data_IF_106876316543
#
_entry.id   IF_106876316543
#
_cell.length_a   1.000
_cell.length_b   1.000
_cell.length_c   1.000
_cell.angle_alpha   90.00
_cell.angle_beta   90.00
_cell.angle_gamma   90.00
#
_symmetry.space_group_name_H-M   'P 1'
#
loop_
_entity.id
_entity.type
_entity.pdbx_description
1 polymer ?
#
# COMPACT_ATOMS: atom_id res chain seq x y z
N UNK A 1 -2.57 -25.76 18.29
CA UNK A 1 -2.97 -25.91 16.92
C UNK A 1 -2.55 -24.99 16.19
N UNK A 2 -1.25 -25.19 15.44
CA UNK A 2 -0.68 -23.78 14.28
C UNK A 2 -2.00 -23.40 13.96
N UNK A 3 -1.39 -22.32 12.74
CA UNK A 3 -2.01 -22.24 11.58
C UNK A 3 -2.03 -23.04 11.05
N UNK A 4 -3.59 -23.55 9.61
CA UNK A 4 -3.62 -24.07 9.15
C UNK A 4 -3.60 -23.46 8.37
N UNK A 5 -2.83 -23.55 6.92
CA UNK A 5 -2.55 -23.40 5.57
C UNK A 5 -3.38 -24.01 4.47
N UNK A 6 -4.55 -23.57 4.63
CA UNK A 6 -5.83 -24.47 3.91
C UNK A 6 -6.66 -23.57 2.60
N UNK A 7 -5.51 -22.36 2.49
CA UNK A 7 -5.68 -21.48 1.55
C UNK A 7 -7.10 -20.32 1.99
N UNK A 8 -7.92 -20.65 2.83
CA UNK A 8 -8.65 -19.69 3.29
C UNK A 8 -8.49 -18.80 3.98
N UNK A 9 -8.54 -17.30 3.52
CA UNK A 9 -8.14 -16.22 4.45
C UNK A 9 -8.81 -15.91 5.15
N UNK A 10 -8.99 -14.99 6.51
CA UNK A 10 -9.89 -14.05 7.69
C UNK A 10 -10.81 -13.89 7.31
N UNK A 11 -10.44 -13.31 5.84
CA UNK A 11 -11.74 -12.35 4.76
C UNK A 11 -12.92 -13.46 4.59
N UNK A 12 -12.26 -14.56 3.65
CA UNK A 12 -13.25 -15.42 3.13
C UNK A 12 -13.91 -16.23 4.40
N UNK A 13 -13.85 -16.65 5.33
CA UNK A 13 -14.12 -17.34 6.62
C UNK A 13 -15.60 -16.32 7.02
N UNK A 14 -14.82 -14.73 7.13
CA UNK A 14 -15.91 -14.10 7.05
C UNK A 14 -16.68 -13.59 6.33
N UNK A 15 -16.93 -13.12 5.33
CA UNK A 15 -17.84 -13.68 4.41
C UNK A 15 -18.95 -15.06 4.23
N UNK A 16 -18.32 -15.91 4.54
CA UNK A 16 -18.86 -17.47 4.25
C UNK A 16 -20.22 -17.10 5.68
N UNK A 17 -18.68 -16.98 7.17
CA UNK A 17 -19.87 -16.70 8.10
C UNK A 17 -20.64 -15.58 7.64
N UNK A 18 -21.55 -14.60 7.20
CA UNK A 18 -22.26 -13.64 7.16
C UNK A 18 -23.23 -14.31 6.30
N UNK A 19 -23.06 -15.08 5.46
CA UNK A 19 -23.50 -15.95 4.13
C UNK A 19 -24.59 -16.93 4.80
N UNK A 20 -23.56 -17.52 5.47
CA UNK A 20 -24.24 -18.91 6.32
C UNK A 20 -25.32 -18.43 7.13
N UNK A 21 -25.18 -17.21 7.56
CA UNK A 21 -26.19 -16.93 8.99
C UNK A 21 -27.27 -15.31 8.71
N UNK A 22 -26.97 -15.29 7.03
CA UNK A 22 -27.92 -13.59 6.80
C UNK A 22 -27.88 -12.79 7.27
N UNK A 23 -26.23 -12.30 7.67
CA UNK A 23 -25.93 -10.73 8.34
C UNK A 23 -25.17 -10.31 7.37
N UNK A 24 -25.27 -8.86 7.61
CA UNK A 24 -24.00 -8.12 6.96
C UNK A 24 -22.74 -8.12 7.73
N UNK A 25 -21.87 -8.73 6.09
CA UNK A 25 -20.48 -9.08 5.93
C UNK A 25 -20.05 -7.14 6.60
N UNK A 26 -20.25 -6.59 7.12
CA UNK A 26 -19.73 -4.97 7.42
C UNK A 26 -19.92 -5.42 9.39
N UNK A 27 -20.97 -5.80 9.54
CA UNK A 27 -20.72 -6.20 11.45
C UNK A 27 -20.42 -7.33 11.62
N UNK A 28 -19.80 -8.43 10.81
CA UNK A 28 -19.07 -9.22 10.99
C UNK A 28 -17.49 -8.93 11.12
N UNK A 29 -17.32 -7.94 10.15
CA UNK A 29 -15.91 -7.62 10.67
C UNK A 29 -15.36 -7.13 11.26
N UNK A 30 -16.46 -6.18 11.83
CA UNK A 30 -16.67 -5.15 12.93
C UNK A 30 -16.35 -5.75 14.11
N UNK A 31 -17.13 -6.70 14.30
CA UNK A 31 -17.48 -7.78 15.41
C UNK A 31 -16.71 -9.16 16.01
N UNK A 32 -16.11 -9.39 14.58
CA UNK A 32 -15.09 -10.12 15.18
C UNK A 32 -13.63 -10.11 15.38
N UNK A 33 -13.53 -9.04 15.87
CA UNK A 33 -12.12 -8.51 16.58
C UNK A 33 -11.72 -8.37 17.56
N UNK A 34 -13.10 -8.23 18.60
CA UNK A 34 -13.71 -8.39 19.65
C UNK A 34 -13.98 -9.22 20.53
N UNK A 35 -14.13 -10.63 19.45
CA UNK A 35 -13.96 -11.89 19.82
C UNK A 35 -12.81 -12.73 20.05
N UNK A 36 -12.93 -13.92 20.78
CA UNK A 36 -12.14 -15.29 21.44
C UNK A 36 -12.81 -16.37 20.67
N UNK A 37 -12.03 -17.50 20.38
CA UNK A 37 -12.85 -18.84 20.50
C UNK A 37 -13.20 -19.20 21.83
N UNK A 38 -14.55 -19.91 21.97
CA UNK A 38 -15.24 -20.15 20.47
C UNK A 38 -15.93 -19.60 20.31
N UNK A 39 -16.33 -18.35 20.05
CA UNK A 39 -16.47 -17.17 19.63
C UNK A 39 -18.27 -17.22 19.47
N UNK A 40 -18.32 -17.99 20.81
CA UNK A 40 -20.11 -18.00 21.40
C UNK A 40 -20.94 -17.05 21.13
N UNK A 41 -20.54 -15.88 22.03
CA UNK A 41 -21.56 -14.44 21.41
C UNK A 41 -21.49 -14.02 20.00
N UNK A 42 -20.64 -14.38 18.88
CA UNK A 42 -20.90 -14.07 17.57
C UNK A 42 -21.59 -14.98 16.94
N UNK A 43 -22.33 -16.40 17.30
CA UNK A 43 -22.80 -17.02 16.91
C UNK A 43 -24.07 -16.52 18.10
N UNK A 44 -24.13 -16.64 18.74
CA UNK A 44 -25.87 -16.09 19.98
C UNK A 44 -26.32 -14.84 18.87
N UNK A 45 -25.67 -13.75 18.16
CA UNK A 45 -25.69 -12.47 17.90
C UNK A 45 -26.64 -13.25 16.21
N UNK A 46 -25.78 -13.30 15.76
CA UNK A 46 -25.64 -14.30 14.34
C UNK A 46 -27.15 -15.15 14.25
N UNK A 47 -27.12 -15.97 15.29
CA UNK A 47 -28.75 -16.45 15.15
C UNK A 47 -29.67 -15.62 15.44
N UNK A 48 -29.96 -14.76 16.03
CA UNK A 48 -30.61 -13.95 16.23
C UNK A 48 -30.78 -14.11 17.98
N UNK A 49 -30.00 -14.98 19.11
CA UNK A 49 -30.27 -15.74 20.61
C UNK A 49 -29.39 -14.26 21.15
N UNK A 50 -28.38 -13.50 21.06
CA UNK A 50 -27.97 -12.51 21.84
C UNK A 50 -28.03 -11.17 21.15
N UNK A 51 -27.72 -10.37 22.32
CA UNK A 51 -27.61 -8.91 21.09
C UNK A 51 -26.14 -8.46 20.49
N UNK A 52 -25.53 -7.86 19.75
CA UNK A 52 -24.23 -7.70 19.05
C UNK A 52 -23.19 -7.70 20.36
N UNK A 53 -22.43 -8.54 20.07
CA UNK A 53 -21.51 -9.03 20.97
C UNK A 53 -20.24 -8.06 21.24
N UNK A 54 -20.36 -7.07 20.90
CA UNK A 54 -20.00 -5.78 21.22
C UNK A 54 -20.36 -4.26 21.49
N UNK A 55 -20.29 -3.68 22.88
CA UNK A 55 -21.05 -2.42 23.04
C UNK A 55 -20.95 -1.15 21.77
N UNK A 56 -21.56 -0.69 22.15
CA UNK A 56 -21.50 0.53 21.39
C UNK A 56 -20.81 1.67 21.87
N UNK A 57 -20.21 2.05 21.31
CA UNK A 57 -18.58 2.86 21.91
C UNK A 57 -17.48 2.14 22.39
N UNK A 58 -17.22 0.67 22.06
CA UNK A 58 -16.03 0.16 23.03
C UNK A 58 -14.81 0.00 21.89
N UNK A 59 -13.42 0.44 22.00
CA UNK A 59 -12.48 0.70 21.32
C UNK A 59 -12.01 -0.59 20.45
N UNK A 60 -12.56 -0.94 19.78
CA UNK A 60 -12.10 -1.97 18.94
C UNK A 60 -12.33 -1.39 17.55
N UNK A 61 -10.85 -2.18 16.83
CA UNK A 61 -10.41 -1.94 15.36
C UNK A 61 -12.17 -1.96 14.44
N UNK A 62 -12.01 -0.91 13.72
CA UNK A 62 -13.25 -0.88 12.69
C UNK A 62 -12.84 -1.33 11.26
N UNK A 63 -13.70 -1.80 10.61
CA UNK A 63 -13.27 -1.94 9.15
C UNK A 63 -13.48 -0.55 8.43
N UNK A 64 -12.03 -0.45 7.67
CA UNK A 64 -11.96 0.80 7.10
C UNK A 64 -12.79 1.04 5.82
N UNK A 65 -12.84 2.53 5.79
CA UNK A 65 -13.04 2.97 4.66
C UNK A 65 -11.75 3.43 3.58
N UNK A 66 -12.54 2.91 2.09
CA UNK A 66 -11.78 2.56 0.96
C UNK A 66 -11.57 4.38 0.15
N UNK A 67 -10.70 4.75 -0.17
CA UNK A 67 -11.01 5.63 -1.51
C UNK A 67 -11.04 4.54 -2.80
N UNK A 68 -11.93 5.38 -3.84
CA UNK A 68 -12.00 4.59 -5.16
C UNK A 68 -10.53 5.75 -5.94
N UNK A 69 -10.32 5.27 -6.82
CA UNK A 69 -9.41 6.21 -8.11
C UNK A 69 -10.00 7.23 -8.45
N UNK A 70 -9.81 8.13 -8.24
CA UNK A 70 -10.05 9.71 -9.47
C UNK A 70 -9.82 8.88 -10.64
N UNK A 71 -11.29 8.93 -11.29
CA UNK A 71 -11.34 8.65 -12.71
C UNK A 71 -11.35 10.15 -13.65
N UNK A 72 -11.79 10.13 -14.73
CA UNK A 72 -11.75 11.20 -15.68
C UNK A 72 -12.84 11.75 -15.33
N UNK A 73 -14.01 12.05 -14.45
CA UNK A 73 -15.00 12.78 -13.92
C UNK A 73 -14.53 13.49 -12.53
N UNK A 74 -13.99 14.24 -12.74
CA UNK A 74 -13.47 14.96 -11.26
C UNK A 74 -14.69 15.82 -10.77
N UNK A 75 -14.87 15.40 -9.50
CA UNK A 75 -15.90 16.27 -8.49
C UNK A 75 -15.44 17.59 -8.36
N UNK A 76 -16.64 18.68 -7.71
CA UNK A 76 -16.40 19.51 -7.75
C UNK A 76 -15.90 19.75 -6.12
N UNK A 77 -14.61 20.21 -6.35
CA UNK A 77 -13.19 20.82 -5.88
C UNK A 77 -13.56 21.46 -3.92
N UNK A 78 -14.69 22.04 -3.85
CA UNK A 78 -15.05 22.65 -2.90
C UNK A 78 -15.74 21.85 -1.81
N UNK A 79 -16.14 20.93 -2.88
CA UNK A 79 -16.89 19.80 -1.48
C UNK A 79 -15.80 19.12 -0.74
N UNK A 80 -14.59 19.10 -1.07
CA UNK A 80 -13.27 17.79 -0.74
C UNK A 80 -12.44 18.44 0.03
N UNK A 81 -12.12 17.93 1.03
CA UNK A 81 -10.66 18.39 1.47
C UNK A 81 -9.68 17.34 1.13
N UNK A 82 -8.46 18.04 0.53
CA UNK A 82 -6.89 17.79 -0.15
C UNK A 82 -6.37 17.44 1.27
N UNK A 83 -5.56 16.11 1.22
CA UNK A 83 -4.69 15.49 1.89
C UNK A 83 -3.74 14.89 0.94
N UNK A 84 -2.17 15.12 1.89
CA UNK A 84 -1.15 13.92 0.82
C UNK A 84 -2.08 12.24 1.21
N UNK A 85 -1.55 11.65 -0.36
CA UNK A 85 -1.21 10.21 0.31
C UNK A 85 -0.71 9.89 0.46
N UNK A 86 -0.31 10.02 1.44
CA UNK A 86 1.71 9.36 2.53
C UNK A 86 1.54 7.57 1.79
N UNK A 87 2.99 7.47 1.68
CA UNK A 87 3.67 5.85 0.96
C UNK A 87 3.80 5.12 2.41
N UNK A 88 3.47 4.69 2.96
CA UNK A 88 3.18 3.85 4.58
C UNK A 88 2.34 2.71 4.23
N UNK A 89 2.46 2.38 5.65
CA UNK A 89 1.40 1.58 6.18
C UNK A 89 0.04 2.50 6.96
N UNK A 90 -1.26 2.20 6.10
CA UNK A 90 -2.19 2.42 6.79
C UNK A 90 -2.49 1.30 8.25
N UNK A 91 -2.75 1.94 9.16
CA UNK A 91 -3.14 1.71 10.13
C UNK A 91 -4.06 2.07 11.24
N UNK A 92 -4.96 1.29 11.84
CA UNK A 92 -5.84 1.99 12.99
C UNK A 92 -4.93 1.59 14.10
N UNK A 93 -5.30 2.71 14.97
CA UNK A 93 -4.05 2.84 16.57
C UNK A 93 -5.72 2.30 17.73
N UNK A 94 -5.82 1.67 18.24
CA UNK A 94 -7.00 1.34 18.87
C UNK A 94 -6.21 1.16 20.38
N UNK A 95 -6.93 2.19 21.50
CA UNK A 95 -6.57 2.09 22.83
C UNK A 95 -7.95 1.60 23.54
N UNK A 96 -7.43 0.64 24.47
CA UNK A 96 -8.72 0.57 25.35
C UNK A 96 -8.48 0.22 27.37
N UNK A 97 -8.09 -1.00 27.50
CA UNK A 97 -6.75 -1.22 28.58
C UNK A 97 -5.71 -1.21 28.24
N UNK A 98 -5.02 -1.44 27.17
CA UNK A 98 -4.17 -1.56 26.19
C UNK A 98 -4.03 -0.81 25.10
N UNK A 99 -2.53 -0.62 23.93
CA UNK A 99 -2.85 -0.18 22.86
C UNK A 99 -2.48 -0.91 22.28
N UNK A 100 -3.16 -1.45 21.07
CA UNK A 100 -2.94 -2.69 19.50
C UNK A 100 -3.03 -1.35 17.96
N UNK A 101 -2.12 -1.85 17.59
CA UNK A 101 -1.76 -1.65 16.04
C UNK A 101 -2.47 -2.51 14.82
N UNK A 102 -3.42 -2.20 14.69
CA UNK A 102 -4.07 -3.54 13.51
C UNK A 102 -3.40 -2.27 12.44
N UNK A 103 -2.78 -3.69 11.58
CA UNK A 103 -3.26 -2.91 9.77
C UNK A 103 -4.32 -2.80 9.16
N UNK A 104 -4.32 -2.56 7.90
CA UNK A 104 -5.27 -2.33 6.70
C UNK A 104 -5.82 -3.97 6.72
N UNK A 105 -5.20 -4.96 6.80
CA UNK A 105 -6.18 -6.67 6.83
C UNK A 105 -6.55 -6.80 7.87
N UNK A 106 -6.54 -6.18 8.80
CA UNK A 106 -6.91 -6.31 10.57
C UNK A 106 -5.81 -6.85 11.36
N UNK A 107 -4.46 -6.90 10.80
CA UNK A 107 -3.74 -7.87 11.10
C UNK A 107 -3.05 -7.32 12.78
N UNK A 108 -2.39 -7.62 14.06
CA UNK A 108 -1.91 -7.50 14.96
C UNK A 108 -0.83 -6.70 14.43
N UNK A 109 -0.12 -5.42 14.36
CA UNK A 109 1.23 -5.41 13.87
C UNK A 109 2.14 -4.53 15.21
N UNK A 110 1.31 -4.76 16.25
CA UNK A 110 2.06 -3.67 17.90
C UNK A 110 3.66 -4.49 17.81
N UNK A 111 3.47 -5.47 17.98
CA UNK A 111 5.01 -6.15 18.48
C UNK A 111 6.20 -5.46 17.44
N UNK A 112 5.65 -5.05 16.40
CA UNK A 112 6.81 -4.78 15.52
C UNK A 112 7.09 -2.92 15.85
N UNK A 113 6.27 -1.99 16.45
CA UNK A 113 6.20 -0.58 16.80
C UNK A 113 6.36 -0.27 18.68
N UNK A 114 6.74 -1.29 19.38
CA UNK A 114 6.39 -1.10 20.95
C UNK A 114 6.53 0.07 21.48
N UNK A 115 7.48 1.25 20.35
CA UNK A 115 6.90 2.66 21.20
C UNK A 115 5.87 3.40 20.95
N UNK A 116 4.91 2.85 20.28
CA UNK A 116 3.47 3.59 19.69
C UNK A 116 2.91 3.14 21.00
N UNK A 117 2.71 1.88 22.02
CA UNK A 117 1.86 1.36 22.35
C UNK A 117 1.48 2.03 23.89
N UNK A 118 2.66 2.64 24.62
CA UNK A 118 2.63 3.42 25.96
C UNK A 118 2.03 4.77 25.55
N UNK A 119 1.72 5.77 24.69
CA UNK A 119 1.68 6.67 24.28
C UNK A 119 0.17 7.41 24.77
N UNK A 120 -0.47 6.63 24.69
CA UNK A 120 -2.15 6.63 24.86
C UNK A 120 -2.81 6.68 26.07
N UNK A 121 -3.75 7.12 26.50
CA UNK A 121 -4.42 7.45 27.62
C UNK A 121 -5.66 7.51 27.88
N UNK A 122 -6.32 7.80 26.92
CA UNK A 122 -8.10 7.28 26.85
C UNK A 122 -8.29 6.44 26.45
N UNK A 123 -9.32 6.12 26.04
CA UNK A 123 -10.31 5.38 25.15
C UNK A 123 -10.15 5.65 23.47
N UNK A 124 -9.22 5.35 22.59
CA UNK A 124 -9.51 6.24 21.38
C UNK A 124 -9.30 5.01 20.74
N UNK A 125 -10.06 4.58 18.81
CA UNK A 125 -9.41 4.37 18.07
C UNK A 125 -9.27 5.82 16.68
N UNK A 126 -8.14 5.88 16.64
CA UNK A 126 -7.40 6.78 15.60
C UNK A 126 -7.04 5.98 14.29
N UNK A 127 -7.17 6.46 12.77
CA UNK A 127 -6.95 5.89 11.85
C UNK A 127 -5.81 6.92 11.01
N UNK A 128 -4.70 6.19 10.66
CA UNK A 128 -3.34 6.85 10.75
C UNK A 128 -2.70 6.10 9.31
N UNK A 129 -1.59 6.73 8.54
CA UNK A 129 -0.39 6.05 7.72
C UNK A 129 0.69 5.93 8.83
N UNK A 130 1.12 5.19 9.29
CA UNK A 130 2.30 4.66 10.34
C UNK A 130 3.53 4.78 8.68
N UNK A 131 5.10 5.57 9.17
CA UNK A 131 5.69 6.18 8.72
C UNK A 131 6.85 6.14 9.48
N UNK A 132 8.16 6.05 9.23
CA UNK A 132 9.08 6.17 10.12
C UNK A 132 10.26 7.45 9.83
N UNK A 133 10.77 7.72 11.14
CA UNK A 133 11.39 8.83 10.49
C UNK A 133 13.11 8.95 9.91
N UNK A 134 12.59 10.46 8.74
CA UNK A 134 14.10 9.91 7.80
C UNK A 134 15.11 10.61 8.22
N UNK A 135 16.26 10.80 8.24
CA UNK A 135 17.43 11.34 8.02
C UNK A 135 17.80 12.24 6.71
N UNK A 136 17.00 13.61 6.31
CA UNK A 136 16.93 14.03 5.25
C UNK A 136 17.84 15.03 5.38
N UNK A 137 18.62 14.77 4.24
CA UNK A 137 19.56 16.43 4.43
C UNK A 137 18.89 17.23 3.06
N UNK A 138 18.46 18.39 3.80
CA UNK A 138 18.11 19.06 3.29
C UNK A 138 16.72 19.22 3.20
N UNK A 139 15.91 19.05 3.99
CA UNK A 139 14.50 18.82 4.87
C UNK A 139 14.26 19.35 6.12
N UNK A 140 13.17 19.73 6.34
CA UNK A 140 13.41 20.37 8.15
C UNK A 140 13.41 18.77 8.41
N UNK A 141 14.12 19.03 9.73
CA UNK A 141 13.65 17.39 10.76
C UNK A 141 12.37 17.00 10.79
N UNK A 142 12.65 16.02 10.78
CA UNK A 142 11.00 15.43 11.17
C UNK A 142 10.14 14.32 9.55
N UNK A 143 10.33 14.95 8.45
CA UNK A 143 9.81 14.36 7.30
C UNK A 143 10.48 12.75 7.30
N UNK A 144 9.19 11.81 6.73
CA UNK A 144 9.32 10.47 6.18
C UNK A 144 10.30 10.29 5.38
N UNK A 145 10.81 8.97 6.29
CA UNK A 145 11.14 8.30 4.81
C UNK A 145 10.81 7.10 4.07
N UNK A 146 11.48 6.83 3.03
CA UNK A 146 10.09 5.63 2.45
C UNK A 146 10.19 4.51 3.18
N UNK A 147 9.52 4.23 1.89
CA UNK A 147 8.56 2.67 2.57
C UNK A 147 9.52 1.76 2.50
N UNK A 148 10.64 2.02 1.80
CA UNK A 148 11.91 0.76 2.02
C UNK A 148 12.31 0.56 3.49
N UNK A 149 12.41 1.89 3.97
CA UNK A 149 12.98 2.49 5.45
C UNK A 149 12.38 1.74 6.23
N UNK A 150 10.86 1.81 6.42
CA UNK A 150 9.60 1.11 6.65
C UNK A 150 9.63 0.13 6.62
N UNK A 151 9.73 -0.85 5.92
CA UNK A 151 9.87 -2.35 5.08
C UNK A 151 10.98 -3.21 6.55
N UNK A 152 12.10 -2.39 6.95
CA UNK A 152 13.03 -2.74 7.86
C UNK A 152 12.94 -3.25 9.51
N UNK A 153 11.08 -2.66 9.69
CA UNK A 153 10.27 -2.56 10.76
C UNK A 153 9.59 -4.29 10.68
N UNK A 154 8.77 -3.85 9.60
CA UNK A 154 7.76 -5.01 9.19
C UNK A 154 8.21 -6.59 9.56
N UNK A 155 7.17 -7.07 10.24
CA UNK A 155 7.30 -8.97 10.63
C UNK A 155 8.34 -8.78 11.37
N UNK A 156 8.83 -7.91 12.20
CA UNK A 156 10.42 -8.52 13.22
C UNK A 156 9.43 -8.45 14.70
N UNK A 157 9.91 -9.69 15.25
CA UNK A 157 9.34 -10.47 16.21
C UNK A 157 9.83 -9.95 17.27
N UNK A 158 11.21 -9.60 17.23
CA UNK A 158 11.76 -8.67 18.37
C UNK A 158 12.56 -7.20 17.48
N UNK A 159 12.05 -5.67 18.19
CA UNK A 159 12.84 -4.61 17.65
C UNK A 159 14.38 -4.47 18.24
N UNK A 160 14.96 -4.27 17.93
CA UNK A 160 16.85 -3.88 19.04
C UNK A 160 16.52 -1.92 19.04
N UNK A 161 17.37 -1.86 20.08
CA UNK A 161 17.43 -0.29 20.42
C UNK A 161 18.05 0.31 19.02
N UNK A 162 18.90 0.11 18.45
CA UNK A 162 19.51 0.06 17.71
C UNK A 162 18.40 0.59 15.90
N UNK A 163 17.41 -0.13 15.79
CA UNK A 163 16.24 -0.03 14.57
C UNK A 163 15.74 0.52 15.25
N UNK A 164 15.10 1.10 16.87
CA UNK A 164 14.26 1.90 17.30
C UNK A 164 14.93 3.25 16.87
N UNK A 165 15.99 3.84 17.14
CA UNK A 165 17.08 4.60 16.94
C UNK A 165 16.83 5.10 15.45
N UNK A 166 17.60 4.22 14.19
CA UNK A 166 17.69 3.99 13.52
C UNK A 166 16.54 4.31 12.21
N UNK A 167 15.14 4.07 12.40
CA UNK A 167 13.76 3.95 11.91
C UNK A 167 12.94 3.95 12.75
N UNK A 168 12.96 5.17 13.71
CA UNK A 168 11.82 5.47 14.74
C UNK A 168 10.49 5.81 13.79
N UNK A 169 9.54 5.38 14.35
CA UNK A 169 8.04 4.76 14.13
C UNK A 169 7.36 6.14 14.46
N UNK A 170 6.56 6.13 13.59
CA UNK A 170 5.55 7.59 13.72
C UNK A 170 4.08 7.27 13.19
N UNK A 171 3.35 7.70 13.58
CA UNK A 171 1.64 7.42 12.66
C UNK A 171 1.52 9.34 12.43
N UNK A 172 1.05 9.14 11.17
CA UNK A 172 0.44 10.35 10.67
C UNK A 172 -0.99 10.29 10.85
N UNK A 173 -1.60 11.09 11.51
CA UNK A 173 -3.15 11.07 11.32
C UNK A 173 -4.02 11.81 10.64
N UNK A 174 -4.66 10.73 10.34
CA UNK A 174 -5.80 11.57 8.88
C UNK A 174 -7.35 11.44 9.72
N UNK A 175 -7.74 10.49 10.55
CA UNK A 175 -8.96 10.34 11.24
C UNK A 175 -9.22 10.18 12.55
N UNK A 176 -10.39 10.23 12.93
CA UNK A 176 -10.47 9.82 14.64
C UNK A 176 -12.05 9.17 14.72
N UNK A 177 -11.98 7.94 14.91
CA UNK A 177 -13.14 7.20 14.49
C UNK A 177 -13.64 7.03 16.20
N UNK A 178 -13.63 6.52 17.34
CA UNK A 178 -13.73 7.37 18.71
C UNK A 178 -13.29 7.68 19.49
N UNK A 179 -13.65 8.16 21.16
CA UNK A 179 -12.67 9.28 21.72
C UNK A 179 -13.84 8.91 22.84
N UNK A 180 -13.37 8.86 23.95
CA UNK A 180 -13.99 8.39 25.59
C UNK A 180 -15.57 7.93 25.62
N UNK A 181 -15.24 6.75 24.83
CA UNK A 181 -16.76 5.85 24.17
C UNK A 181 -17.66 6.39 22.96
N UNK A 182 -16.84 7.53 22.60
CA UNK A 182 -18.41 8.28 21.30
C UNK A 182 -17.73 7.68 20.29
N UNK A 183 -18.13 7.13 19.53
CA UNK A 183 -18.22 7.09 18.09
C UNK A 183 -18.61 7.87 17.07
N UNK A 184 -17.60 8.33 16.13
CA UNK A 184 -17.89 9.82 16.04
C UNK A 184 -18.17 9.64 14.31
N UNK A 185 -18.15 7.86 13.67
CA UNK A 185 -17.74 7.48 12.39
C UNK A 185 -19.16 8.09 11.61
N UNK A 186 -20.35 8.03 12.58
CA UNK A 186 -21.73 9.01 11.95
C UNK A 186 -21.81 10.40 11.00
N UNK A 187 -20.28 10.96 12.10
CA UNK A 187 -20.41 12.58 11.73
C UNK A 187 -19.86 12.58 10.47
N UNK A 188 -19.77 14.07 10.08
CA UNK A 188 -19.09 14.20 8.76
C UNK A 188 -17.70 14.77 9.02
N UNK A 189 -17.07 14.58 7.78
CA UNK A 189 -15.34 14.41 8.32
C UNK A 189 -14.67 15.60 8.61
N UNK A 190 -15.30 16.50 8.53
CA UNK A 190 -15.12 17.83 9.07
C UNK A 190 -14.85 18.17 10.45
N UNK A 191 -16.16 17.63 10.64
CA UNK A 191 -16.55 17.53 12.29
C UNK A 191 -15.37 16.42 13.42
N UNK A 192 -15.30 15.56 12.46
CA UNK A 192 -14.34 14.45 12.84
C UNK A 192 -12.81 14.80 12.76
N UNK A 193 -12.55 15.57 11.68
CA UNK A 193 -11.10 16.13 11.67
C UNK A 193 -10.64 17.60 12.72
N UNK A 194 -12.13 18.25 12.82
CA UNK A 194 -12.17 19.35 13.97
C UNK A 194 -11.50 18.69 15.66
N UNK A 195 -12.16 17.29 15.38
CA UNK A 195 -12.03 16.72 17.18
C UNK A 195 -10.50 16.10 16.74
N UNK A 196 -10.17 15.62 15.93
CA UNK A 196 -8.67 14.76 15.98
C UNK A 196 -7.83 16.07 15.41
N UNK A 197 -8.15 16.84 15.00
CA UNK A 197 -6.85 18.36 15.49
C UNK A 197 -7.24 18.76 16.97
N UNK A 198 -7.74 18.75 17.94
CA UNK A 198 -7.95 19.12 19.14
C UNK A 198 -7.27 18.07 20.05
N UNK A 199 -7.38 16.38 19.53
CA UNK A 199 -7.11 15.87 20.60
C UNK A 199 -5.59 15.31 20.01
N UNK A 200 -5.27 15.26 18.85
CA UNK A 200 -3.78 15.44 18.59
C UNK A 200 -2.99 16.74 19.47
N UNK A 201 -3.27 17.73 19.40
CA UNK A 201 -2.83 18.51 20.55
C UNK A 201 -2.47 18.30 21.57
N UNK A 202 -2.93 17.01 22.21
CA UNK A 202 -2.50 16.12 23.76
C UNK A 202 -1.43 15.37 23.14
N UNK A 203 -0.76 15.08 22.18
CA UNK A 203 0.04 13.99 21.77
C UNK A 203 1.56 14.02 21.50
N UNK A 204 2.09 13.11 22.40
CA UNK A 204 3.53 13.48 21.38
C UNK A 204 3.97 13.19 20.33
N UNK A 205 4.33 14.48 19.75
CA UNK A 205 4.56 15.24 18.40
C UNK A 205 5.90 14.14 17.66
N UNK A 206 6.56 13.73 18.84
CA UNK A 206 7.63 13.01 18.30
C UNK A 206 7.22 11.47 17.72
N UNK A 207 5.78 10.96 18.08
CA UNK A 207 5.10 9.74 18.10
C UNK A 207 3.93 10.44 16.82
N UNK A 208 2.86 11.16 17.08
CA UNK A 208 2.19 11.25 16.31
C UNK A 208 2.04 12.80 15.45
N UNK A 209 2.19 13.05 14.40
CA UNK A 209 1.69 13.63 13.45
C UNK A 209 0.05 14.49 13.16
N UNK A 210 -0.11 15.07 12.20
CA UNK A 210 -1.42 15.59 11.61
C UNK A 210 -1.08 15.16 10.21
N UNK A 211 -1.94 14.55 9.48
CA UNK A 211 -1.34 14.67 7.69
C UNK A 211 -2.52 16.22 7.13
N UNK A 212 -1.29 16.99 6.96
CA UNK A 212 -1.70 18.40 6.58
C UNK A 212 -2.64 18.69 5.49
N UNK A 213 -3.69 19.03 5.43
CA UNK A 213 -4.68 19.72 4.23
C UNK A 213 -3.82 20.98 2.80
N UNK A 214 -3.95 20.10 1.93
CA UNK A 214 -2.58 20.56 0.71
C UNK A 214 -3.63 21.74 0.37
N UNK A 215 -3.32 23.68 0.36
CA UNK A 215 -4.76 24.13 -0.24
C UNK A 215 -5.03 23.88 -1.99
N UNK A 216 -6.60 23.42 -2.26
CA UNK A 216 -6.55 23.47 -3.67
C UNK A 216 -7.22 24.41 -4.34
N UNK A 217 -6.58 24.96 -4.72
CA UNK A 217 -7.29 26.13 -5.88
C UNK A 217 -7.94 26.06 -7.18
N UNK A 218 -7.32 24.92 -7.68
CA UNK A 218 -7.35 24.54 -9.14
C UNK A 218 -7.26 23.50 -9.14
N UNK A 219 -7.74 22.28 -10.64
CA UNK A 219 -7.31 20.97 -10.38
C UNK A 219 -6.08 21.25 -11.21
N UNK A 220 -5.55 22.32 -11.99
CA UNK A 220 -4.17 22.03 -12.83
C UNK A 220 -3.04 21.93 -11.36
N UNK A 221 -3.52 22.91 -10.59
CA UNK A 221 -2.24 23.27 -9.59
C UNK A 221 -2.57 22.00 -8.53
N UNK A 222 -3.27 21.48 -8.34
CA UNK A 222 -3.01 20.11 -7.52
C UNK A 222 -2.47 19.11 -8.78
N UNK A 223 -2.54 18.81 -9.75
CA UNK A 223 -1.83 18.19 -10.87
C UNK A 223 -0.24 18.38 -10.29
N UNK A 224 0.01 19.83 -10.07
CA UNK A 224 1.73 19.89 -10.44
C UNK A 224 1.64 19.98 -8.53
N UNK A 225 0.88 20.01 -8.04
CA UNK A 225 1.51 19.86 -6.77
C UNK A 225 1.91 17.76 -6.02
N UNK A 226 0.82 16.99 -7.08
CA UNK A 226 0.82 16.18 -6.90
C UNK A 226 1.99 15.53 -7.58
N UNK A 227 2.52 15.77 -8.46
CA UNK A 227 3.65 15.56 -10.10
C UNK A 227 5.15 15.95 -8.99
N UNK A 228 4.87 17.33 -8.22
CA UNK A 228 6.38 17.22 -7.54
C UNK A 228 6.61 16.59 -6.43
N UNK A 229 5.87 16.23 -5.46
CA UNK A 229 5.34 15.53 -4.56
C UNK A 229 6.67 14.18 -4.92
N UNK A 230 7.44 14.17 -5.63
CA UNK A 230 7.99 12.25 -5.23
C UNK A 230 9.30 12.29 -4.72
N UNK A 231 9.51 13.58 -4.28
CA UNK A 231 11.05 13.31 -3.07
C UNK A 231 10.64 13.43 -1.56
N UNK A 232 9.21 13.34 -1.29
CA UNK A 232 8.89 12.97 -0.03
C UNK A 232 8.03 11.79 0.62
N UNK A 233 8.28 10.56 0.25
CA UNK A 233 7.47 9.50 0.94
C UNK A 233 5.91 9.54 0.34
N UNK A 234 5.44 10.42 -0.31
CA UNK A 234 4.24 10.83 -1.11
C UNK A 234 3.78 9.61 -2.17
N UNK A 235 3.08 9.35 -2.28
CA UNK A 235 1.94 8.48 -3.62
C UNK A 235 1.32 9.47 -4.10
N UNK A 236 0.49 10.55 -3.94
CA UNK A 236 -0.17 11.30 -4.76
C UNK A 236 -1.20 11.88 -3.56
N UNK A 237 -2.29 12.29 -3.70
CA UNK A 237 -3.13 13.19 -3.54
C UNK A 237 -4.55 12.04 -3.28
N UNK A 238 -5.12 12.55 -1.65
CA UNK A 238 -6.60 12.37 -1.32
C UNK A 238 -7.27 12.98 -1.37
N UNK A 239 -8.60 13.24 -1.56
CA UNK A 239 -10.14 13.75 -1.84
C UNK A 239 -10.95 13.43 -0.96
N UNK A 240 -11.14 13.95 0.13
CA UNK A 240 -12.11 13.51 1.38
C UNK A 240 -13.29 14.34 1.18
N UNK A 241 -14.34 13.75 1.42
CA UNK A 241 -15.62 14.62 0.88
C UNK A 241 -15.90 14.96 2.46
N UNK A 242 -16.12 16.40 2.42
CA UNK A 242 -16.12 17.26 3.89
C UNK A 242 -17.31 16.44 4.90
N UNK A 243 -18.50 16.54 3.88
CA UNK A 243 -19.37 16.17 4.94
C UNK A 243 -19.89 14.54 5.38
N UNK A 244 -18.73 14.03 4.67
CA UNK A 244 -19.03 12.26 4.31
C UNK A 244 -19.10 11.72 5.49
N UNK A 245 -19.92 10.77 6.72
CA UNK A 245 -19.32 9.59 7.75
C UNK A 245 -18.59 8.26 7.12
N UNK A 246 -17.91 8.20 7.81
CA UNK A 246 -16.94 7.05 7.78
C UNK A 246 -17.79 5.46 7.93
N UNK A 247 -17.03 5.06 6.52
CA UNK A 247 -18.41 3.89 6.07
C UNK A 247 -17.52 2.84 5.81
N UNK A 248 -17.58 1.89 6.09
CA UNK A 248 -16.73 0.56 5.71
C UNK A 248 -16.83 0.45 4.14
N UNK A 249 -15.47 -0.07 3.25
CA UNK A 249 -15.52 -0.96 2.64
C UNK A 249 -14.91 0.42 1.62
N UNK A 250 -15.63 0.76 0.07
CA UNK A 250 -15.52 1.51 -0.87
C UNK A 250 -16.43 2.36 -1.44
N UNK A 251 -17.19 3.03 -0.61
CA UNK A 251 -18.54 4.13 -0.97
C UNK A 251 -18.04 5.01 -1.92
N UNK A 252 -18.78 5.14 -2.87
CA UNK A 252 -18.42 5.75 -4.24
C UNK A 252 -19.33 7.43 -3.74
N UNK A 253 -17.94 7.91 -3.96
CA UNK A 253 -18.49 9.92 -4.09
C UNK A 253 -18.40 10.03 -2.75
N UNK A 254 -16.99 10.04 -2.17
CA UNK A 254 -16.95 10.01 -0.67
C UNK A 254 -15.53 10.40 -0.67
N UNK A 255 -14.53 9.11 -0.85
CA UNK A 255 -13.24 9.44 -1.38
C UNK A 255 -12.37 9.14 -2.68
N UNK A 256 -11.54 9.84 -2.68
CA UNK A 256 -10.82 9.74 -3.41
C UNK A 256 -9.58 9.37 -3.44
N UNK A 257 -8.86 8.68 -4.12
CA UNK A 257 -7.73 8.80 -4.21
C UNK A 257 -6.94 9.06 -5.76
N UNK A 258 -5.85 10.24 -6.13
CA UNK A 258 -5.24 10.41 -7.00
C UNK A 258 -3.70 10.49 -7.06
N UNK A 259 -3.45 9.16 -7.30
CA UNK A 259 -1.72 8.81 -7.31
C UNK A 259 -1.27 9.06 -8.31
N UNK A 260 0.17 9.66 -8.12
CA UNK A 260 0.74 10.20 -9.63
C UNK A 260 0.96 8.99 -10.35
N UNK A 261 0.87 9.57 -11.76
CA UNK A 261 1.83 8.60 -12.76
C UNK A 261 3.07 7.54 -11.85
N UNK A 262 3.30 6.55 -12.80
CA UNK A 262 3.75 5.19 -12.48
C UNK A 262 5.31 6.21 -13.53
N UNK A 263 6.58 5.87 -12.89
CA UNK A 263 7.62 5.85 -14.05
C UNK A 263 7.85 4.88 -14.71
N UNK A 264 7.91 4.92 -16.28
CA UNK A 264 8.28 4.34 -17.20
C UNK A 264 9.47 3.63 -17.43
N UNK A 265 9.52 2.87 -17.93
CA UNK A 265 10.79 2.67 -18.95
C UNK A 265 10.86 1.14 -19.77
N UNK A 266 11.47 1.36 -20.70
CA UNK A 266 11.36 0.34 -22.04
C UNK A 266 12.55 -0.87 -21.90
N UNK A 267 12.03 -1.76 -21.36
CA UNK A 267 12.75 -3.32 -20.61
C UNK A 267 12.63 -4.25 -21.68
N UNK A 268 13.88 -4.81 -22.23
CA UNK A 268 13.78 -6.43 -23.31
C UNK A 268 13.46 -7.65 -21.77
N UNK A 269 12.33 -8.13 -22.81
CA UNK A 269 11.80 -9.49 -22.21
C UNK A 269 13.12 -10.41 -22.35
N UNK A 270 13.08 -11.51 -21.16
CA UNK A 270 14.27 -12.26 -21.30
C UNK A 270 13.74 -13.63 -20.73
N UNK A 271 13.18 -13.64 -19.58
CA UNK A 271 12.94 -14.61 -19.28
C UNK A 271 11.39 -14.56 -18.94
N UNK A 272 10.48 -15.58 -18.90
CA UNK A 272 9.01 -16.00 -18.37
C UNK A 272 8.97 -17.99 -17.87
N UNK A 273 7.78 -17.73 -17.11
CA UNK A 273 7.62 -18.81 -16.05
C UNK A 273 6.36 -18.76 -16.54
N UNK A 274 5.75 -20.65 -16.11
CA UNK A 274 4.11 -20.10 -15.83
C UNK A 274 3.59 -19.37 -14.30
N UNK A 275 2.78 -19.03 -14.56
CA UNK A 275 1.59 -18.64 -13.92
C UNK A 275 0.80 -19.60 -12.66
N UNK A 276 0.66 -19.45 -11.59
CA UNK A 276 -0.21 -19.99 -10.80
C UNK A 276 -1.66 -20.17 -10.83
N UNK A 277 -2.26 -20.92 -9.97
CA UNK A 277 -3.91 -20.68 -9.50
C UNK A 277 -4.51 -20.92 -11.13
N UNK A 278 -5.53 -20.24 -11.74
CA UNK A 278 -6.02 -19.64 -12.96
C UNK A 278 -5.06 -19.62 -13.84
N UNK A 279 -3.95 -19.25 -13.78
CA UNK A 279 -2.96 -18.74 -14.94
C UNK A 279 -1.52 -19.58 -14.64
N UNK A 280 -1.64 -20.74 -14.26
CA UNK A 280 -0.96 -22.17 -14.62
C UNK A 280 -0.79 -23.09 -15.77
N UNK A 281 -1.89 -22.61 -16.85
CA UNK A 281 -1.55 -23.29 -18.50
C UNK A 281 -0.65 -22.09 -19.16
N UNK A 282 -0.73 -20.67 -18.74
CA UNK A 282 0.00 -19.46 -19.44
C UNK A 282 1.32 -19.38 -18.76
N UNK A 283 2.34 -18.72 -19.89
CA UNK A 283 3.35 -18.08 -18.67
C UNK A 283 2.93 -16.51 -19.09
N UNK A 284 3.22 -16.21 -17.44
CA UNK A 284 2.62 -14.99 -17.20
C UNK A 284 3.32 -14.35 -15.99
N UNK A 285 4.60 -14.51 -15.80
CA UNK A 285 5.43 -14.31 -15.18
C UNK A 285 6.52 -13.85 -15.65
N UNK A 286 7.16 -12.78 -16.29
CA UNK A 286 7.91 -12.18 -16.89
C UNK A 286 9.04 -11.69 -16.28
N UNK A 287 10.27 -11.76 -16.70
CA UNK A 287 11.41 -11.21 -16.28
C UNK A 287 12.03 -10.52 -17.50
N UNK A 288 12.25 -9.11 -17.13
CA UNK A 288 13.14 -8.12 -17.92
C UNK A 288 13.99 -7.50 -17.54
N UNK A 289 15.32 -7.09 -18.51
CA UNK A 289 16.10 -6.03 -18.43
C UNK A 289 16.33 -5.35 -18.96
N UNK A 290 17.30 -4.31 -18.64
CA UNK A 290 17.99 -3.53 -19.18
C UNK A 290 19.61 -3.67 -19.17
N UNK A 291 20.12 -2.74 -20.91
CA UNK A 291 21.33 -2.79 -21.16
C UNK A 291 22.34 -1.89 -20.20
N UNK A 292 23.45 -2.81 -19.56
CA UNK A 292 24.53 -2.20 -18.61
C UNK A 292 24.95 -1.16 -19.50
N UNK A 293 25.31 -1.01 -20.51
CA UNK A 293 25.74 -0.06 -21.45
C UNK A 293 25.37 0.19 -23.05
N UNK A 294 26.28 0.12 -24.20
CA UNK A 294 25.84 -0.15 -25.43
C UNK A 294 25.75 -1.11 -26.16
N UNK A 295 24.10 -1.63 -26.44
CA UNK A 295 24.59 -3.32 -27.09
C UNK A 295 25.09 -3.55 -28.37
N UNK A 296 25.38 -2.75 -28.69
CA UNK A 296 26.30 -2.84 -30.59
C UNK A 296 27.57 -3.11 -29.72
N UNK A 297 28.31 -2.26 -28.97
CA UNK A 297 29.62 -2.27 -28.18
C UNK A 297 29.41 -3.83 -27.21
N UNK A 298 28.74 -4.68 -27.22
CA UNK A 298 28.97 -5.71 -26.86
C UNK A 298 27.81 -5.94 -25.22
N UNK A 299 27.32 -5.04 -24.63
CA UNK A 299 26.65 -4.80 -23.74
C UNK A 299 25.79 -6.02 -22.92
N UNK A 300 25.98 -6.23 -21.18
CA UNK A 300 25.69 -7.03 -20.97
C UNK A 300 23.51 -6.29 -20.67
N UNK A 301 22.71 -7.49 -20.90
CA UNK A 301 21.26 -7.04 -20.78
C UNK A 301 21.19 -7.53 -19.29
N UNK A 302 21.25 -7.14 -18.31
CA UNK A 302 20.45 -6.75 -16.71
C UNK A 302 19.54 -6.98 -16.02
N UNK A 303 18.93 -8.36 -14.99
CA UNK A 303 17.47 -8.10 -15.16
C UNK A 303 17.15 -6.93 -14.14
N UNK A 304 16.16 -6.29 -13.88
CA UNK A 304 15.99 -5.28 -13.47
C UNK A 304 14.64 -5.08 -12.49
N UNK A 305 13.74 -6.39 -12.95
CA UNK A 305 12.42 -6.54 -12.17
C UNK A 305 11.54 -7.69 -13.05
N UNK A 306 10.54 -8.08 -12.47
CA UNK A 306 9.46 -9.46 -12.87
C UNK A 306 8.00 -8.83 -12.60
N UNK A 307 7.31 -9.01 -13.51
CA UNK A 307 5.98 -8.00 -13.46
C UNK A 307 4.73 -9.70 -13.85
N UNK A 308 3.59 -10.01 -13.29
CA UNK A 308 2.69 -11.07 -13.33
C UNK A 308 1.36 -10.11 -13.41
N UNK A 309 1.62 -8.77 -14.04
CA UNK A 309 0.78 -8.20 -14.28
C UNK A 309 0.63 -6.77 -15.03
N UNK A 310 -0.61 -6.11 -15.66
CA UNK A 310 -0.14 -5.12 -16.21
C UNK A 310 -0.87 -5.44 -17.75
N UNK A 311 -1.19 -6.34 -18.17
CA UNK A 311 -1.59 -6.73 -19.34
C UNK A 311 -3.18 -7.62 -19.19
N UNK A 312 -4.06 -7.36 -20.45
CA UNK A 312 -5.29 -7.61 -20.71
C UNK A 312 -4.93 -9.59 -21.09
N UNK A 313 -6.09 -10.01 -20.76
CA UNK A 313 -6.41 -11.25 -21.34
C UNK A 313 -5.70 -11.97 -22.80
N UNK A 314 -6.19 -10.77 -23.52
CA UNK A 314 -5.61 -10.72 -24.84
C UNK A 314 -4.35 -10.78 -25.23
N UNK A 315 -3.53 -9.94 -24.27
CA UNK A 315 -2.41 -9.60 -24.49
C UNK A 315 -1.62 -10.46 -23.53
N UNK A 316 -1.97 -11.03 -22.40
CA UNK A 316 -1.63 -12.59 -21.83
C UNK A 316 -1.75 -13.78 -22.88
N UNK A 317 -2.49 -13.50 -23.92
CA UNK A 317 -2.61 -14.99 -24.89
C UNK A 317 -1.86 -15.09 -25.76
N UNK A 318 -1.38 -13.35 -26.66
CA UNK A 318 -0.06 -12.69 -27.27
C UNK A 318 1.32 -13.11 -26.85
N UNK A 319 1.38 -12.70 -25.35
CA UNK A 319 2.81 -13.26 -24.90
C UNK A 319 3.05 -14.21 -24.77
N UNK A 320 2.13 -15.15 -24.22
CA UNK A 320 2.33 -16.82 -23.99
C UNK A 320 2.10 -17.72 -25.61
N UNK A 321 2.05 -16.92 -26.55
CA UNK A 321 2.68 -17.69 -28.01
C UNK A 321 3.94 -17.07 -28.23
N UNK A 322 4.09 -15.43 -27.69
CA UNK A 322 5.38 -15.48 -28.03
C UNK A 322 6.14 -15.70 -27.84
N UNK A 323 6.78 -16.13 -25.99
CA UNK A 323 6.93 -17.18 -25.28
C UNK A 323 7.53 -18.42 -25.74
N UNK A 324 6.18 -19.43 -26.62
CA UNK A 324 6.62 -20.56 -26.89
C UNK A 324 6.99 -20.28 -28.40
N UNK A 325 6.58 -19.43 -29.13
CA UNK A 325 7.83 -19.05 -30.45
C UNK A 325 9.18 -19.00 -30.19
N UNK A 326 9.32 -18.10 -29.19
CA UNK A 326 10.97 -17.07 -29.16
C UNK A 326 11.67 -17.81 -28.25
N UNK A 327 11.29 -19.01 -27.50
CA UNK A 327 12.36 -19.60 -26.41
C UNK A 327 13.17 -19.93 -27.07
N UNK A 328 14.45 -19.63 -26.66
CA UNK A 328 16.10 -20.27 -27.00
C UNK A 328 16.56 -21.25 -26.45
N UNK A 329 16.35 -21.00 -25.12
CA UNK A 329 16.36 -22.08 -24.10
C UNK A 329 15.77 -22.52 -22.50
N UNK A 330 16.34 -23.50 -22.42
CA UNK A 330 15.28 -23.87 -21.15
C UNK A 330 15.52 -23.83 -19.61
N UNK A 331 15.30 -23.76 -18.42
CA UNK A 331 15.71 -23.99 -16.91
C UNK A 331 14.75 -24.23 -16.68
N UNK A 332 14.24 -25.45 -16.48
CA UNK A 332 13.28 -26.58 -15.91
C UNK A 332 12.17 -25.51 -16.42
N UNK A 333 11.23 -24.88 -14.98
CA UNK A 333 9.90 -24.31 -15.45
C UNK A 333 10.53 -22.78 -16.02
N UNK A 334 11.45 -22.36 -16.45
CA UNK A 334 11.72 -21.24 -17.17
C UNK A 334 11.72 -21.14 -18.72
N UNK A 335 11.61 -20.02 -18.74
CA UNK A 335 11.91 -20.03 -20.83
C UNK A 335 12.83 -18.75 -20.72
N UNK A 336 13.82 -19.29 -21.06
CA UNK A 336 14.70 -17.72 -21.88
C UNK A 336 14.03 -17.63 -23.08
N UNK A 337 14.02 -16.63 -24.04
CA UNK A 337 13.50 -15.89 -24.82
C UNK A 337 14.31 -15.46 -25.65
N UNK A 338 14.65 -14.82 -26.80
CA UNK A 338 15.63 -14.59 -27.85
C UNK A 338 16.10 -13.06 -27.51
N UNK A 339 15.59 -12.49 -26.40
CA UNK A 339 15.71 -11.33 -26.09
C UNK A 339 15.75 -10.15 -27.22
N UNK A 340 14.10 -9.97 -28.02
CA UNK A 340 14.14 -9.19 -28.77
C UNK A 340 12.74 -8.59 -28.60
N UNK A 341 11.92 -9.02 -27.47
CA UNK A 341 10.81 -8.11 -27.45
C UNK A 341 10.90 -7.09 -26.45
N UNK A 342 10.47 -6.12 -26.42
CA UNK A 342 10.53 -4.40 -25.55
C UNK A 342 9.14 -4.57 -25.11
N UNK A 343 9.29 -4.69 -23.91
CA UNK A 343 8.43 -4.01 -22.68
C UNK A 343 8.21 -2.63 -22.01
N UNK A 344 6.92 -1.75 -22.06
CA UNK A 344 7.11 -1.00 -21.61
C UNK A 344 6.17 -1.37 -19.94
N UNK A 345 7.82 -0.74 -18.87
CA UNK A 345 7.30 -1.31 -17.62
C UNK A 345 6.88 -0.16 -16.90
N UNK A 346 6.24 0.04 -16.10
CA UNK A 346 5.41 0.67 -15.28
C UNK A 346 5.47 0.25 -13.78
N UNK A 347 6.09 1.45 -12.84
CA UNK A 347 6.19 0.88 -11.56
C UNK A 347 6.53 2.17 -10.57
N UNK A 348 6.29 2.08 -9.19
CA UNK A 348 5.88 3.45 -8.34
C UNK A 348 6.87 3.84 -7.88
N UNK A 349 8.14 3.23 -7.62
CA UNK A 349 9.92 3.88 -7.19
C UNK A 349 10.78 2.80 -7.55
N UNK A 350 11.65 3.01 -7.55
CA UNK A 350 13.33 2.48 -8.07
C UNK A 350 14.04 2.37 -6.97
N UNK A 351 14.79 1.57 -6.16
CA UNK A 351 15.84 1.76 -5.19
C UNK A 351 17.50 0.49 -5.95
N UNK A 352 18.45 0.99 -4.77
CA UNK A 352 19.19 0.13 -5.25
C UNK A 352 19.28 -1.10 -4.09
N UNK A 353 19.86 -2.28 -4.63
CA UNK A 353 19.61 -3.44 -4.18
C UNK A 353 20.51 -4.23 -4.26
N UNK A 354 21.18 -4.75 -3.48
CA UNK A 354 22.36 -5.76 -3.60
C UNK A 354 22.11 -7.26 -3.63
N UNK A 355 20.91 -7.56 -4.29
CA UNK A 355 20.33 -9.10 -4.38
C UNK A 355 20.13 -9.08 -5.49
N UNK A 356 19.88 -7.96 -6.50
CA UNK A 356 19.74 -8.22 -8.30
C UNK A 356 21.20 -7.71 -8.57
N UNK A 357 21.41 -8.75 -9.90
CA UNK A 357 23.00 -8.37 -10.75
C UNK A 357 22.92 -7.28 -11.26
N UNK A 358 21.86 -6.33 -10.88
CA UNK A 358 21.86 -4.63 -12.06
C UNK A 358 22.12 -4.00 -10.49
N UNK A 359 21.91 -4.43 -9.99
CA UNK A 359 22.22 -3.13 -8.25
C UNK A 359 20.93 -2.21 -7.93
N UNK A 360 19.61 -3.00 -9.20
CA UNK A 360 18.50 -2.20 -8.79
C UNK A 360 17.34 -2.94 -8.57
N UNK A 361 16.28 -2.38 -7.69
CA UNK A 361 14.68 -3.26 -7.45
C UNK A 361 13.47 -2.14 -7.62
N UNK A 362 12.73 -2.89 -8.62
CA UNK A 362 11.52 -1.90 -8.66
C UNK A 362 10.66 -2.04 -7.69
N UNK A 363 9.84 -1.23 -7.60
CA UNK A 363 8.44 -1.15 -6.48
C UNK A 363 7.35 -1.04 -7.26
N UNK A 364 6.71 -2.57 -7.56
CA UNK A 364 5.40 -2.83 -8.16
C UNK A 364 5.56 -2.60 -9.62
N UNK A 365 6.44 -3.11 -10.05
CA UNK A 365 6.42 -3.45 -11.66
C UNK A 365 5.10 -4.18 -12.04
N UNK A 366 4.90 -3.22 -13.17
CA UNK A 366 3.78 -3.65 -13.86
C UNK A 366 3.96 -3.61 -15.72
N UNK A 367 3.23 -4.47 -16.55
CA UNK A 367 3.41 -4.60 -17.87
C UNK A 367 2.51 -3.02 -17.97
N UNK A 368 2.88 -2.15 -18.58
CA UNK A 368 2.09 -1.10 -19.36
C UNK A 368 1.91 -1.17 -20.62
N UNK A 369 2.98 -1.71 -21.47
CA UNK A 369 2.52 -1.69 -23.01
C UNK A 369 3.49 -2.47 -23.37
N UNK A 370 2.86 -3.46 -24.48
CA UNK A 370 4.25 -4.65 -25.45
C UNK A 370 4.36 -3.39 -26.29
N UNK A 371 5.78 -3.29 -26.75
CA UNK A 371 6.41 -2.50 -27.66
C UNK A 371 6.77 -3.29 -29.00
N UNK A 372 6.28 -4.20 -29.65
CA UNK A 372 6.90 -4.93 -30.33
C UNK A 372 7.61 -4.45 -31.56
N UNK A 373 6.91 -2.83 -31.91
CA UNK A 373 7.17 -1.81 -32.59
C UNK A 373 8.80 -1.20 -32.20
N UNK A 374 9.19 -1.29 -31.01
CA UNK A 374 10.51 -0.82 -30.77
C UNK A 374 11.66 -1.92 -30.45
N UNK A 375 12.81 -2.03 -31.72
CA UNK A 375 14.33 -2.37 -31.37
C UNK A 375 14.57 -2.67 -30.04
N UNK A 376 15.16 -4.09 -29.30
CA UNK A 376 15.66 -4.32 -28.25
C UNK A 376 16.92 -3.50 -27.65
N UNK A 377 17.64 -3.19 -28.81
CA UNK A 377 18.90 -2.25 -28.91
C UNK A 377 18.71 -0.67 -28.66
N UNK A 378 17.02 -0.20 -28.65
CA UNK A 378 16.97 1.08 -28.36
C UNK A 378 16.08 0.83 -26.64
N UNK A 379 15.79 0.11 -26.37
CA UNK A 379 15.43 -0.13 -25.05
C UNK A 379 16.45 0.20 -23.77
N UNK A 380 15.57 1.13 -22.95
CA UNK A 380 16.59 1.21 -21.83
C UNK A 380 17.79 0.89 -20.98
N UNK A 381 18.52 1.89 -21.12
CA UNK A 381 20.18 1.55 -19.90
C UNK A 381 19.78 1.20 -18.36
N UNK A 382 20.89 0.84 -17.46
CA UNK A 382 21.01 0.47 -16.47
C UNK A 382 21.00 2.36 -15.88
N UNK A 383 22.17 3.12 -16.21
CA UNK A 383 22.00 4.35 -16.18
C UNK A 383 20.69 5.20 -15.84
N UNK A 384 19.92 4.93 -16.93
CA UNK A 384 18.42 5.51 -17.50
C UNK A 384 18.15 5.57 -15.63
N UNK A 385 17.93 4.36 -15.28
CA UNK A 385 17.08 3.87 -14.27
C UNK A 385 17.91 4.37 -12.64
N UNK A 386 19.24 4.16 -12.99
CA UNK A 386 19.70 5.49 -11.59
C UNK A 386 20.06 6.49 -11.61
N UNK A 387 18.84 7.13 -12.51
CA UNK A 387 18.69 8.33 -12.73
C UNK A 387 17.16 8.43 -11.93
N UNK A 388 17.02 7.62 -12.28
CA UNK A 388 15.20 7.69 -11.79
C UNK A 388 14.76 7.07 -9.71
N UNK A 389 16.33 6.81 -9.59
CA UNK A 389 15.74 6.68 -7.58
C UNK A 389 16.13 7.87 -7.06
N UNK A 390 15.17 8.15 -6.44
CA UNK A 390 14.66 9.26 -5.45
C UNK A 390 16.06 9.51 -4.66
N UNK A 391 16.69 10.70 -4.09
CA UNK A 391 17.81 10.97 -3.22
C UNK A 391 17.75 10.30 -2.07
N UNK A 392 16.33 10.28 -1.49
CA UNK A 392 16.45 9.28 -0.40
C UNK A 392 16.86 8.12 -0.16
N UNK A 393 16.75 6.90 -1.49
CA UNK A 393 16.97 6.06 -2.19
C UNK A 393 17.99 5.50 -2.16
N UNK A 394 19.08 7.09 -2.31
CA UNK A 394 20.44 6.40 -2.31
C UNK A 394 21.55 5.77 -1.53
N UNK A 395 21.86 4.37 -1.76
CA UNK A 395 22.89 4.21 -0.55
C UNK A 395 24.24 5.09 -0.27
N UNK A 396 24.15 5.76 0.90
CA UNK A 396 25.43 6.64 1.25
C UNK A 396 26.88 5.79 0.81
N UNK A 397 27.70 6.25 -0.08
CA UNK A 397 28.72 5.56 -0.44
C UNK A 397 29.70 5.84 0.95
#
# INVERSE_FOLDING_TARGET
>A
TGAMRNGVSARLAKIAFAQAFDVPVADVEEYWHGQSPPYAALFDWATGSGPPPVAAGAPLFRPFMLAQPLGETIPDLDHYAVEWKWDGIRVQIVHGEETRIYSRSGDDISRSFPELLDVLRAPVVLDGELLVRGVYQGGEQGGAASFNALQQRLNRKAVSRRMLEEYTAFVRLFDLLLVGGEDLRPLPWNARRARLEEFAAGLDPARFDLSAIVPATSLDALAAIRDGARDQAIEGLMLKRRDSPYVAGRPMGLWYKWKRDPLLVDCVLMYAQRGNGRRSSYYSDYTFGCWNGDPEAGAELLPVGKSYSGFTDAELKWLDHYVRTHTVNRFGPVRETDRALVLEIAFDSIHESRRHKSGLAMRFPRINRIRADKPAREADRIDTLRGLIAPDERTRD
#
